data_IF_043216474385
#
_entry.id   IF_043216474385
#
_cell.length_a   1.000
_cell.length_b   1.000
_cell.length_c   1.000
_cell.angle_alpha   90.00
_cell.angle_beta   90.00
_cell.angle_gamma   90.00
#
_symmetry.space_group_name_H-M   'P 1'
#
loop_
_entity.id
_entity.type
_entity.pdbx_description
1 polymer ?
#
# COMPACT_ATOMS: atom_id res chain seq x y z
N UNK A 1 -12.61 30.23 -2.83
CA UNK A 1 -11.16 29.46 -2.57
C UNK A 1 -10.93 28.59 -1.38
N UNK A 2 -11.00 27.85 -0.44
CA UNK A 2 -11.06 27.26 0.39
C UNK A 2 -10.21 26.06 0.12
N UNK A 3 -9.30 26.01 0.45
CA UNK A 3 -8.32 24.87 0.32
C UNK A 3 -8.71 23.86 1.85
N UNK A 4 -9.29 22.90 1.98
CA UNK A 4 -9.85 22.15 2.80
C UNK A 4 -8.19 21.40 2.94
N UNK A 5 -7.53 22.14 3.79
CA UNK A 5 -6.22 20.93 4.62
C UNK A 5 -6.60 20.64 5.47
N UNK A 6 -7.13 18.74 5.34
CA UNK A 6 -7.10 17.86 6.23
C UNK A 6 -5.86 17.86 6.74
N UNK A 7 -5.77 18.85 8.01
CA UNK A 7 -4.70 18.80 9.34
C UNK A 7 -5.18 17.67 10.18
N UNK A 8 -4.09 16.29 10.13
CA UNK A 8 -4.45 15.29 10.88
C UNK A 8 -3.36 15.79 11.84
N UNK A 9 -3.97 15.79 13.21
CA UNK A 9 -3.27 15.97 14.59
C UNK A 9 -2.45 14.77 14.75
N UNK A 10 -1.08 14.78 14.87
CA UNK A 10 -0.52 13.56 15.44
C UNK A 10 -0.34 13.56 16.73
N UNK A 11 -0.71 12.38 17.60
CA UNK A 11 -0.27 12.44 18.42
C UNK A 11 1.13 11.44 18.21
N UNK A 12 1.92 11.56 18.75
CA UNK A 12 2.91 10.68 19.00
C UNK A 12 3.13 10.48 20.74
N UNK A 13 2.55 9.15 21.01
CA UNK A 13 3.03 9.16 22.32
C UNK A 13 4.20 8.15 22.18
N UNK A 14 5.16 8.75 22.76
CA UNK A 14 6.87 8.22 22.48
C UNK A 14 7.05 6.81 23.04
N UNK A 15 7.75 6.08 22.16
CA UNK A 15 8.63 5.19 22.97
C UNK A 15 10.10 5.20 23.33
N UNK A 16 10.35 5.25 24.04
CA UNK A 16 11.70 5.38 25.10
C UNK A 16 12.55 4.13 24.44
N UNK A 17 13.82 4.30 24.34
CA UNK A 17 15.18 3.60 23.44
C UNK A 17 15.81 3.12 24.68
N UNK A 18 16.12 1.71 24.53
CA UNK A 18 17.78 0.81 24.51
C UNK A 18 18.17 0.16 25.79
N UNK A 19 18.96 -0.58 25.96
CA UNK A 19 19.72 -1.25 24.69
C UNK A 19 19.90 -2.50 25.26
N UNK A 20 20.80 -2.92 24.22
CA UNK A 20 21.57 -4.47 24.07
C UNK A 20 22.61 -4.17 24.97
N UNK A 21 23.22 -5.54 25.77
CA UNK A 21 24.53 -5.34 25.96
C UNK A 21 24.73 -6.56 25.43
N UNK A 22 26.54 -6.63 24.64
CA UNK A 22 26.98 -8.00 24.42
C UNK A 22 28.24 -8.16 25.66
N UNK A 23 28.95 -9.20 25.13
CA UNK A 23 29.89 -9.55 25.96
C UNK A 23 30.06 -10.12 27.38
N UNK A 24 30.60 -11.21 27.75
CA UNK A 24 31.44 -12.14 27.21
C UNK A 24 31.87 -13.64 28.50
N UNK A 25 31.76 -14.42 27.69
CA UNK A 25 32.59 -15.95 27.83
C UNK A 25 32.64 -16.44 29.36
N UNK A 26 32.83 -17.66 29.73
CA UNK A 26 33.15 -18.84 29.65
C UNK A 26 33.25 -19.78 30.69
N UNK A 27 33.69 -21.16 30.25
CA UNK A 27 33.70 -22.28 30.47
C UNK A 27 32.60 -23.21 30.88
N UNK A 28 32.51 -24.71 31.06
CA UNK A 28 33.54 -25.91 30.15
C UNK A 28 32.87 -27.55 30.19
N UNK A 29 33.22 -27.92 29.32
CA UNK A 29 33.22 -29.66 29.22
C UNK A 29 32.31 -30.15 28.80
N UNK A 30 32.40 -30.70 27.11
CA UNK A 30 32.27 -31.81 26.86
C UNK A 30 30.83 -32.77 26.86
N UNK A 31 30.20 -33.08 25.61
CA UNK A 31 30.64 -34.29 24.85
C UNK A 31 30.49 -33.93 23.57
N UNK A 32 31.22 -34.57 22.68
CA UNK A 32 31.76 -34.84 21.34
C UNK A 32 30.03 -35.38 20.34
N UNK A 33 30.01 -35.36 19.29
CA UNK A 33 29.22 -35.91 18.14
C UNK A 33 29.54 -35.59 16.86
N UNK A 34 30.45 -36.01 16.00
CA UNK A 34 31.14 -35.53 14.98
C UNK A 34 30.27 -36.80 13.77
N UNK A 35 29.69 -36.07 13.06
CA UNK A 35 29.17 -36.65 11.60
C UNK A 35 29.70 -35.99 10.62
N UNK A 36 30.83 -37.01 10.05
CA UNK A 36 31.32 -36.20 8.73
C UNK A 36 30.73 -37.14 7.75
N UNK A 37 30.25 -36.21 6.59
CA UNK A 37 29.80 -36.82 5.35
C UNK A 37 30.37 -36.09 4.32
N UNK A 38 31.32 -36.59 3.53
CA UNK A 38 31.64 -36.41 2.26
C UNK A 38 30.98 -36.78 1.28
N UNK A 39 31.54 -35.34 -0.33
CA UNK A 39 31.02 -35.90 -1.21
C UNK A 39 29.97 -35.12 -1.62
N UNK A 40 29.95 -34.85 -3.09
CA UNK A 40 29.50 -33.21 -3.85
C UNK A 40 27.99 -33.65 -4.39
N UNK A 41 27.21 -32.69 -4.21
CA UNK A 41 26.22 -32.70 -5.41
C UNK A 41 25.79 -31.41 -5.32
N UNK A 42 25.30 -30.98 -6.73
CA UNK A 42 25.29 -29.38 -6.98
C UNK A 42 23.92 -29.23 -6.41
N UNK A 43 23.67 -27.94 -5.51
CA UNK A 43 22.47 -27.13 -4.77
C UNK A 43 22.27 -26.33 -6.51
N UNK A 44 21.36 -27.30 -7.30
CA UNK A 44 20.53 -26.24 -7.98
C UNK A 44 19.86 -25.61 -7.01
N UNK A 45 19.95 -23.98 -6.77
CA UNK A 45 19.06 -23.31 -6.39
C UNK A 45 17.85 -22.77 -7.53
N UNK A 46 16.87 -24.04 -7.28
CA UNK A 46 15.17 -24.04 -7.55
C UNK A 46 14.65 -22.42 -7.34
N UNK A 47 14.91 -22.00 -8.25
CA UNK A 47 14.08 -20.93 -8.67
C UNK A 47 12.94 -21.59 -8.86
N UNK A 48 12.07 -22.06 -7.41
CA UNK A 48 10.71 -21.93 -7.05
C UNK A 48 10.26 -20.86 -7.45
N UNK A 49 9.43 -20.57 -8.94
CA UNK A 49 8.58 -19.68 -9.34
C UNK A 49 7.50 -20.28 -8.62
N UNK A 50 7.43 -19.69 -6.95
CA UNK A 50 5.91 -19.89 -6.54
C UNK A 50 4.85 -19.60 -6.92
N UNK A 51 3.95 -20.56 -7.39
CA UNK A 51 3.01 -20.54 -8.58
C UNK A 51 1.80 -19.22 -8.00
N UNK A 52 2.20 -17.81 -8.19
CA UNK A 52 2.04 -17.16 -7.32
C UNK A 52 -0.18 -16.82 -6.83
N UNK A 53 -0.21 -17.38 -5.36
CA UNK A 53 -1.78 -17.00 -5.68
C UNK A 53 -2.15 -15.39 -6.52
N UNK A 54 -2.81 -15.50 -6.92
CA UNK A 54 -3.34 -14.49 -7.92
C UNK A 54 -3.84 -13.85 -6.78
N UNK A 55 -3.50 -12.46 -6.62
CA UNK A 55 -4.10 -11.79 -5.60
C UNK A 55 -5.44 -10.95 -5.65
N UNK A 56 -6.26 -11.45 -5.05
CA UNK A 56 -7.50 -10.54 -5.13
C UNK A 56 -8.11 -9.14 -4.51
N UNK A 57 -8.71 -8.25 -4.98
CA UNK A 57 -8.85 -7.09 -5.14
C UNK A 57 -9.29 -7.38 -3.42
N UNK A 58 -10.34 -8.09 -3.30
CA UNK A 58 -11.19 -8.02 -1.87
C UNK A 58 -10.43 -8.27 -0.54
N UNK A 59 -9.40 -9.09 -1.03
CA UNK A 59 -7.92 -9.19 -0.28
C UNK A 59 -6.93 -8.05 -0.23
N UNK A 60 -6.52 -7.52 -1.31
CA UNK A 60 -6.00 -6.26 -1.02
C UNK A 60 -6.35 -5.02 -0.75
N UNK A 61 -7.74 -4.82 -0.83
CA UNK A 61 -7.89 -3.02 -0.56
C UNK A 61 -7.75 -2.85 0.65
N UNK A 62 -8.21 -3.76 1.49
CA UNK A 62 -8.67 -3.56 2.99
C UNK A 62 -6.88 -3.46 3.51
N UNK A 63 -6.42 -3.94 3.17
CA UNK A 63 -4.81 -3.77 3.98
C UNK A 63 -4.15 -2.75 3.31
N UNK A 64 -4.73 -2.47 1.87
CA UNK A 64 -3.91 -0.81 0.96
C UNK A 64 -4.81 0.25 1.79
N UNK A 65 -6.07 0.14 2.47
CA UNK A 65 -7.00 1.28 2.82
C UNK A 65 -6.01 1.34 4.26
N UNK A 66 -5.42 0.26 4.81
CA UNK A 66 -5.33 0.77 6.57
C UNK A 66 -3.89 0.73 6.95
N UNK A 67 -2.82 -0.21 5.35
CA UNK A 67 -1.40 0.10 5.59
C UNK A 67 -0.65 0.88 5.32
N UNK A 68 -0.11 2.26 5.39
CA UNK A 68 0.51 3.30 4.86
C UNK A 68 1.64 2.83 4.39
N UNK A 69 2.45 1.75 4.85
CA UNK A 69 3.75 1.20 4.00
C UNK A 69 3.42 0.40 2.75
N UNK A 70 2.37 -0.51 3.05
CA UNK A 70 2.23 -1.32 2.04
C UNK A 70 1.04 -0.43 0.96
N UNK A 71 0.44 0.48 1.67
CA UNK A 71 0.11 1.75 0.52
C UNK A 71 0.57 2.11 -0.01
N UNK A 72 2.08 2.49 0.14
CA UNK A 72 3.12 3.52 -0.47
C UNK A 72 3.99 2.54 -1.56
N UNK A 73 3.99 1.26 -1.11
CA UNK A 73 4.77 0.15 -1.98
C UNK A 73 3.65 -0.36 -3.14
N UNK A 74 2.30 0.14 -3.08
CA UNK A 74 1.29 -0.13 -4.15
C UNK A 74 0.54 0.98 -4.85
N UNK A 75 1.11 2.28 -4.60
CA UNK A 75 1.11 3.45 -5.70
C UNK A 75 2.26 3.79 -6.65
N UNK A 76 1.77 3.64 -8.29
CA UNK A 76 2.28 3.65 -9.15
C UNK A 76 2.68 5.00 -9.36
N UNK A 77 3.66 5.33 -9.46
CA UNK A 77 4.43 6.62 -9.84
C UNK A 77 5.69 6.82 -11.13
N UNK A 78 5.48 7.99 -11.71
CA UNK A 78 4.19 9.12 -10.89
C UNK A 78 2.97 9.16 -10.69
N UNK A 79 2.47 9.23 -9.90
CA UNK A 79 0.87 9.21 -9.26
C UNK A 79 0.14 10.16 -10.15
N UNK A 80 -0.65 9.84 -11.37
CA UNK A 80 -1.41 10.60 -11.93
C UNK A 80 -2.97 11.23 -11.11
N UNK A 81 -2.99 12.28 -11.63
CA UNK A 81 -4.36 13.29 -10.78
C UNK A 81 -4.66 13.78 -11.91
N UNK A 82 -5.86 13.67 -11.95
CA UNK A 82 -7.04 14.05 -12.98
C UNK A 82 -7.97 15.35 -12.35
N UNK A 83 -7.63 16.33 -12.15
CA UNK A 83 -9.09 17.26 -12.16
C UNK A 83 -9.80 17.70 -13.13
N UNK A 84 -11.29 17.50 -13.15
CA UNK A 84 -12.44 17.98 -13.98
C UNK A 84 -12.71 19.57 -12.94
N UNK A 85 -12.63 20.76 -14.32
CA UNK A 85 -12.88 22.03 -13.95
C UNK A 85 -13.42 22.59 -14.62
N UNK A 86 -14.24 23.58 -14.22
CA UNK A 86 -15.03 24.57 -15.10
C UNK A 86 -14.25 24.86 -16.81
N UNK A 87 -13.01 24.94 -16.79
CA UNK A 87 -12.53 25.77 -17.41
C UNK A 87 -12.08 24.14 -18.75
N UNK A 88 -11.82 23.01 -18.41
CA UNK A 88 -11.76 21.94 -18.41
C UNK A 88 -11.25 20.75 -17.81
N UNK A 89 -9.99 19.99 -18.29
CA UNK A 89 -9.57 18.84 -17.46
C UNK A 89 -8.18 18.82 -17.58
N UNK A 90 -7.35 18.92 -16.03
CA UNK A 90 -6.09 19.60 -15.70
C UNK A 90 -5.72 18.16 -15.07
N UNK A 91 -4.38 17.73 -15.86
CA UNK A 91 -3.61 16.59 -15.21
C UNK A 91 -2.39 17.37 -14.65
N UNK A 92 -2.10 16.10 -13.17
CA UNK A 92 -1.08 16.62 -12.62
C UNK A 92 -0.33 14.87 -12.09
N UNK A 93 0.61 15.61 -11.45
CA UNK A 93 1.88 13.99 -11.52
C UNK A 93 2.70 14.15 -10.30
N UNK A 94 2.20 13.67 -8.90
CA UNK A 94 2.76 13.49 -7.79
C UNK A 94 4.48 12.12 -7.58
N UNK A 95 5.04 12.53 -7.30
CA UNK A 95 6.39 12.16 -6.91
C UNK A 95 6.23 11.25 -5.79
N UNK A 96 6.93 9.92 -5.80
CA UNK A 96 7.07 9.30 -4.47
C UNK A 96 7.41 10.41 -3.05
N UNK A 97 7.70 11.10 -2.58
CA UNK A 97 8.37 11.15 -1.96
C UNK A 97 7.47 13.09 -1.50
N UNK A 98 6.47 13.03 -2.33
CA UNK A 98 5.58 14.02 -2.05
C UNK A 98 3.83 13.38 -2.11
N UNK A 99 3.82 12.08 -1.47
CA UNK A 99 3.06 10.94 -1.54
C UNK A 99 2.18 10.95 -0.22
N UNK A 100 1.33 11.59 0.51
CA UNK A 100 0.68 11.36 1.29
C UNK A 100 -0.35 10.25 1.24
N UNK A 101 -0.27 9.61 2.83
CA UNK A 101 -1.20 8.43 2.89
C UNK A 101 -3.00 9.05 2.94
N UNK A 102 -3.38 7.51 2.28
CA UNK A 102 -5.03 7.91 2.11
C UNK A 102 -5.79 6.87 2.98
N UNK A 103 -6.28 7.40 4.32
CA UNK A 103 -7.27 6.38 4.75
C UNK A 103 -8.37 6.11 4.11
N UNK A 104 -8.87 5.23 3.54
CA UNK A 104 -9.87 4.71 2.89
C UNK A 104 -10.70 3.65 3.93
N UNK A 105 -9.98 3.53 5.02
CA UNK A 105 -11.22 2.44 5.92
C UNK A 105 -12.12 3.39 6.40
N UNK A 106 -12.21 4.58 6.99
CA UNK A 106 -12.85 5.68 7.20
C UNK A 106 -14.07 6.17 6.29
N UNK A 107 -14.12 5.94 5.22
CA UNK A 107 -14.38 6.55 3.77
C UNK A 107 -15.76 5.75 3.70
N UNK A 108 -16.15 5.34 4.91
CA UNK A 108 -17.61 4.04 5.01
C UNK A 108 -18.42 4.60 5.97
N UNK A 109 -17.80 5.52 6.84
CA UNK A 109 -18.63 5.98 7.52
C UNK A 109 -19.44 7.39 7.74
N UNK A 110 -20.76 7.32 8.36
CA UNK A 110 -21.33 8.33 8.10
C UNK A 110 -22.09 8.66 6.35
N UNK A 111 -21.37 9.82 6.46
CA UNK A 111 -22.04 10.13 5.14
C UNK A 111 -20.76 10.19 3.74
N UNK A 112 -19.94 9.46 4.44
CA UNK A 112 -18.65 9.13 3.00
C UNK A 112 -19.53 7.66 2.96
N UNK A 113 -19.03 7.26 1.30
CA UNK A 113 -19.50 6.15 0.77
C UNK A 113 -18.50 5.81 -0.33
N UNK A 114 -17.98 4.63 -0.23
CA UNK A 114 -17.20 3.98 -1.34
C UNK A 114 -18.18 2.58 -1.75
N UNK A 115 -17.56 3.04 -3.30
CA UNK A 115 -18.31 1.71 -4.04
C UNK A 115 -17.13 1.68 -5.03
N UNK A 116 -17.03 0.15 -5.15
CA UNK A 116 -16.15 -0.82 -5.71
C UNK A 116 -16.82 -1.01 -6.91
N UNK A 117 -16.55 -0.67 -8.56
CA UNK A 117 -16.82 -0.97 -9.93
C UNK A 117 -15.68 -1.70 -10.52
N UNK A 118 -16.31 -2.95 -10.72
CA UNK A 118 -14.83 -3.76 -11.81
C UNK A 118 -14.90 -3.26 -13.05
N UNK A 119 -13.93 -2.98 -13.32
CA UNK A 119 -14.10 -2.47 -15.00
C UNK A 119 -13.63 -3.63 -15.82
N UNK A 120 -12.55 -4.82 -15.19
CA UNK A 120 -11.58 -5.55 -16.13
C UNK A 120 -11.13 -6.90 -14.95
N UNK A 121 -11.22 -8.04 -15.37
CA UNK A 121 -10.19 -8.56 -14.47
C UNK A 121 -8.77 -8.35 -13.87
N UNK A 122 -8.47 -7.04 -14.55
CA UNK A 122 -7.25 -6.45 -14.17
C UNK A 122 -7.48 -4.63 -13.63
N UNK A 123 -8.52 -4.59 -13.66
CA UNK A 123 -9.04 -2.89 -13.51
C UNK A 123 -10.19 -2.87 -12.71
N UNK A 124 -10.45 -2.16 -11.87
CA UNK A 124 -11.16 -1.72 -10.60
C UNK A 124 -10.32 -0.61 -10.71
N UNK A 125 -12.18 0.33 -10.49
CA UNK A 125 -12.09 1.79 -10.17
C UNK A 125 -13.64 1.54 -8.54
N UNK A 126 -12.61 2.20 -7.55
CA UNK A 126 -13.26 2.73 -6.66
C UNK A 126 -13.50 4.02 -6.34
N UNK A 127 -15.15 4.59 -6.40
CA UNK A 127 -15.34 5.87 -6.53
C UNK A 127 -15.87 5.83 -4.89
N UNK A 128 -15.26 7.30 -4.51
CA UNK A 128 -15.49 7.84 -3.14
C UNK A 128 -16.99 9.11 -3.64
N UNK A 129 -17.71 9.36 -2.90
CA UNK A 129 -18.76 10.39 -2.38
C UNK A 129 -18.99 10.62 -1.32
N UNK A 130 -19.26 11.82 -1.22
CA UNK A 130 -19.52 12.46 0.29
C UNK A 130 -20.95 13.23 0.17
N UNK A 131 -21.76 12.45 0.74
CA UNK A 131 -23.85 13.04 0.37
C UNK A 131 -23.77 14.57 0.72
N UNK A 132 -24.88 14.90 -0.05
CA UNK A 132 -24.72 16.58 -0.12
C UNK A 132 -23.70 17.38 -0.09
N UNK A 133 -22.46 17.18 -0.34
CA UNK A 133 -21.24 17.85 -0.80
C UNK A 133 -20.55 18.14 -2.27
N UNK A 134 -21.31 17.08 -3.30
CA UNK A 134 -20.92 17.43 -4.30
C UNK A 134 -19.80 16.63 -4.71
N UNK A 135 -18.97 15.91 -3.86
CA UNK A 135 -17.77 15.56 -4.10
C UNK A 135 -17.82 13.94 -4.47
N UNK A 136 -16.94 14.13 -5.60
CA UNK A 136 -17.09 13.04 -6.31
C UNK A 136 -15.79 12.98 -6.73
N UNK A 137 -14.90 11.71 -6.26
CA UNK A 137 -13.46 11.32 -7.08
C UNK A 137 -13.40 9.93 -6.82
N UNK A 138 -13.10 9.27 -8.22
CA UNK A 138 -12.43 7.78 -8.80
C UNK A 138 -11.32 7.55 -8.78
N UNK A 139 -10.65 6.66 -7.71
CA UNK A 139 -9.87 5.31 -7.56
C UNK A 139 -9.19 4.74 -8.49
N UNK A 140 -8.54 4.79 -9.49
CA UNK A 140 -7.96 3.64 -10.45
C UNK A 140 -7.09 2.72 -9.98
N UNK A 141 -7.40 1.69 -10.07
CA UNK A 141 -6.42 0.52 -9.62
C UNK A 141 -6.14 -0.69 -10.69
N UNK A 142 -5.10 -0.48 -10.70
CA UNK A 142 -4.79 -1.92 -12.12
C UNK A 142 -4.08 -3.04 -11.51
N UNK A 143 -4.24 -4.25 -12.37
CA UNK A 143 -3.28 -5.14 -11.70
C UNK A 143 -2.03 -5.29 -13.00
N UNK A 144 -0.73 -5.39 -12.18
CA UNK A 144 0.34 -4.82 -12.95
C UNK A 144 1.32 -6.07 -12.32
N UNK A 145 2.12 -7.08 -13.23
CA UNK A 145 2.57 -8.04 -12.67
C UNK A 145 1.86 -9.22 -11.58
N UNK A 146 0.56 -9.37 -11.37
CA UNK A 146 -0.41 -10.05 -10.35
C UNK A 146 -0.44 -9.36 -9.78
N UNK A 147 -0.16 -7.92 -9.24
CA UNK A 147 -0.35 -7.39 -7.75
C UNK A 147 -1.14 -6.03 -8.43
N UNK A 148 -2.07 -5.60 -7.07
CA UNK A 148 -2.86 -4.16 -7.58
C UNK A 148 -1.92 -2.89 -6.96
N UNK A 149 -2.19 -2.21 -8.19
CA UNK A 149 -1.89 -0.85 -7.92
C UNK A 149 -2.43 0.07 -7.88
N UNK A 150 -2.66 1.63 -6.89
CA UNK A 150 -3.51 2.26 -7.45
C UNK A 150 -1.99 3.58 -8.67
N UNK A 151 -2.83 3.54 -9.69
CA UNK A 151 -2.63 4.58 -10.80
C UNK A 151 -2.96 5.64 -11.00
N UNK A 152 -3.96 6.11 -10.57
CA UNK A 152 -4.47 7.42 -10.65
C UNK A 152 -5.69 7.76 -10.06
N UNK A 153 -6.09 9.03 -9.57
CA UNK A 153 -7.32 9.43 -9.40
C UNK A 153 -7.76 10.76 -10.34
N UNK A 154 -9.16 10.70 -10.57
CA UNK A 154 -9.91 11.58 -11.01
C UNK A 154 -11.12 12.59 -10.02
N UNK A 155 -10.79 13.93 -9.85
CA UNK A 155 -11.52 14.22 -8.98
C UNK A 155 -12.48 15.04 -10.49
N UNK A 156 -14.29 14.50 -9.91
CA UNK A 156 -14.75 15.47 -10.81
C UNK A 156 -16.15 16.02 -9.72
N UNK A 157 -15.44 16.32 -8.52
CA UNK A 157 -16.78 17.18 -7.60
C UNK A 157 -16.89 18.49 -8.21
N UNK A 158 -18.42 18.68 -7.88
CA UNK A 158 -19.35 19.88 -8.19
C UNK A 158 -19.51 21.13 -6.84
#
# INVERSE_FOLDING_TARGET
MKLLYLSILLLCSGCDKSPISSEDLEDTATETETLRFSDGDSIDVLNKEVKGEKEDFDSFFPKFSSDSTFQLSRVEFPYKIILVEDEGTVTRYLGKKDWSYVDFSQMQVGKHHLEKKEESNNTVTVLYTLEDTGVYISYKFNKKQGKWMLTSMEDSST
#
